data_IF_013514871317
#
_entry.id   IF_013514871317
#
_cell.length_a   1.000
_cell.length_b   1.000
_cell.length_c   1.000
_cell.angle_alpha   90.00
_cell.angle_beta   90.00
_cell.angle_gamma   90.00
#
_symmetry.space_group_name_H-M   'P 1'
#
loop_
_entity.id
_entity.type
_entity.pdbx_description
1 polymer ?
#
# COMPACT_ATOMS: atom_id res chain seq x y z
N UNK A 1 4.25 -7.65 10.67
CA UNK A 1 2.83 -7.77 10.29
C UNK A 1 2.17 -9.60 11.01
N UNK A 2 2.46 -9.92 9.28
CA UNK A 2 1.99 -11.21 9.63
C UNK A 2 2.41 -12.35 10.96
N UNK A 3 3.81 -12.52 11.01
CA UNK A 3 3.94 -13.41 11.90
C UNK A 3 3.29 -13.14 13.32
N UNK A 4 3.31 -11.74 13.62
CA UNK A 4 2.44 -11.31 14.63
C UNK A 4 1.06 -11.71 15.17
N UNK A 5 0.40 -11.62 13.59
CA UNK A 5 -1.07 -11.51 13.54
C UNK A 5 -1.24 -13.14 14.16
N UNK A 6 -0.37 -14.11 13.41
CA UNK A 6 -0.53 -15.38 13.65
C UNK A 6 -0.51 -15.80 14.64
N UNK A 7 0.70 -15.45 15.81
CA UNK A 7 0.89 -15.57 17.18
C UNK A 7 -0.18 -15.14 17.98
N UNK A 8 -1.03 -13.76 17.92
CA UNK A 8 -2.20 -13.43 18.23
C UNK A 8 -3.20 -14.89 18.14
N UNK A 9 -3.21 -15.16 16.94
CA UNK A 9 -4.63 -16.27 16.35
C UNK A 9 -4.50 -17.56 17.01
N UNK A 10 -3.06 -17.92 17.26
CA UNK A 10 -2.69 -19.23 17.98
C UNK A 10 -2.99 -18.59 19.32
N UNK A 11 -2.44 -17.49 19.82
CA UNK A 11 -2.72 -17.70 21.76
C UNK A 11 -4.01 -17.47 21.94
N UNK A 12 -4.44 -16.44 21.46
CA UNK A 12 -5.86 -15.57 21.71
C UNK A 12 -7.38 -16.56 21.37
N UNK A 13 -6.84 -16.90 20.16
CA UNK A 13 -8.32 -17.39 19.61
C UNK A 13 -8.35 -19.02 18.80
N UNK A 14 -7.23 -19.48 19.82
CA UNK A 14 -7.50 -21.51 19.40
C UNK A 14 -6.71 -21.38 18.21
N UNK A 15 -6.16 -20.40 17.05
CA UNK A 15 -5.96 -21.42 15.84
C UNK A 15 -6.80 -21.33 15.08
N UNK A 16 -7.94 -20.23 15.34
CA UNK A 16 -8.94 -20.30 14.23
C UNK A 16 -8.65 -18.94 14.41
N UNK A 17 -9.26 -18.72 12.95
CA UNK A 17 -9.16 -17.10 12.35
C UNK A 17 -10.50 -16.66 12.85
N UNK A 18 -10.61 -15.45 13.48
CA UNK A 18 -11.73 -14.86 13.72
C UNK A 18 -12.67 -14.50 12.60
N UNK A 19 -13.70 -15.02 12.79
CA UNK A 19 -14.83 -14.49 11.65
C UNK A 19 -15.49 -13.52 11.81
N UNK A 20 -15.48 -12.37 12.96
CA UNK A 20 -16.36 -11.13 12.87
C UNK A 20 -15.42 -9.62 12.64
N UNK A 21 -15.68 -8.86 12.65
CA UNK A 21 -15.42 -7.59 11.81
C UNK A 21 -13.97 -7.26 12.79
N UNK A 22 -14.46 -6.76 13.65
CA UNK A 22 -13.74 -6.11 14.81
C UNK A 22 -12.72 -6.87 15.16
N UNK A 23 -12.72 -8.32 15.57
CA UNK A 23 -11.55 -9.06 16.12
C UNK A 23 -10.93 -9.77 14.86
N UNK A 24 -11.21 -9.87 13.66
CA UNK A 24 -10.74 -9.67 12.60
C UNK A 24 -9.56 -8.87 12.12
N UNK A 25 -9.92 -7.43 12.14
CA UNK A 25 -9.79 -6.38 12.00
C UNK A 25 -8.54 -5.58 12.68
N UNK A 26 -8.41 -6.09 13.81
CA UNK A 26 -7.63 -5.73 15.06
C UNK A 26 -6.50 -6.47 15.07
N UNK A 27 -6.24 -7.53 13.71
CA UNK A 27 -5.21 -7.97 13.41
C UNK A 27 -3.75 -7.43 13.66
N UNK A 28 -2.51 -7.38 13.40
CA UNK A 28 -1.69 -6.42 13.14
C UNK A 28 -1.42 -6.43 11.39
N UNK A 29 -1.59 -5.89 10.90
CA UNK A 29 -1.86 -5.42 9.46
C UNK A 29 -2.85 -5.96 8.55
N UNK A 30 -4.14 -6.31 9.02
CA UNK A 30 -5.23 -6.03 8.65
C UNK A 30 -6.09 -4.85 8.48
N UNK A 31 -6.00 -4.06 7.22
CA UNK A 31 -6.94 -3.12 7.03
C UNK A 31 -7.88 -3.39 6.48
N UNK A 32 -8.81 -2.51 6.38
CA UNK A 32 -10.62 -2.83 6.06
C UNK A 32 -10.66 -3.86 4.99
N UNK A 33 -9.79 -2.98 3.66
CA UNK A 33 -9.74 -3.96 2.71
C UNK A 33 -9.04 -5.67 2.69
N UNK A 34 -8.61 -5.66 3.50
CA UNK A 34 -7.92 -6.91 4.09
C UNK A 34 -9.21 -7.72 4.58
N UNK A 35 -9.83 -7.03 6.08
CA UNK A 35 -10.87 -7.79 6.65
C UNK A 35 -11.80 -8.08 5.64
N UNK A 36 -12.28 -7.20 4.67
CA UNK A 36 -13.50 -7.47 3.86
C UNK A 36 -13.01 -8.47 2.68
N UNK A 37 -12.11 -8.67 2.20
CA UNK A 37 -11.69 -9.46 1.17
C UNK A 37 -11.43 -10.86 1.60
N UNK A 38 -11.15 -11.01 3.55
CA UNK A 38 -10.93 -12.24 3.80
C UNK A 38 -12.06 -13.05 4.14
N UNK A 39 -13.06 -12.00 4.89
CA UNK A 39 -13.64 -12.71 5.79
C UNK A 39 -15.61 -12.71 4.42
N UNK A 40 -15.31 -12.14 3.28
CA UNK A 40 -16.10 -12.08 2.17
C UNK A 40 -15.59 -13.16 1.83
N UNK A 41 -14.71 -13.40 1.15
CA UNK A 41 -13.90 -14.37 0.02
C UNK A 41 -13.92 -15.84 0.26
N UNK A 42 -13.12 -15.63 1.96
CA UNK A 42 -13.12 -17.29 2.38
C UNK A 42 -14.09 -17.58 3.38
N UNK A 43 -14.76 -16.92 3.85
CA UNK A 43 -16.05 -17.43 4.54
C UNK A 43 -17.26 -16.57 4.61
N UNK A 44 -17.17 -16.33 3.07
CA UNK A 44 -18.55 -15.61 2.73
C UNK A 44 -19.77 -14.87 3.52
N UNK A 45 -18.67 -14.11 4.44
CA UNK A 45 -19.76 -12.75 5.30
C UNK A 45 -19.87 -11.75 4.54
N UNK A 46 -20.65 -10.62 5.15
CA UNK A 46 -21.46 -10.23 3.78
C UNK A 46 -20.41 -8.65 4.62
N UNK A 47 -19.26 -8.55 4.17
CA UNK A 47 -18.45 -8.05 3.76
C UNK A 47 -18.25 -6.83 2.84
N UNK A 48 -17.76 -6.02 2.48
CA UNK A 48 -17.61 -5.16 1.43
C UNK A 48 -15.70 -4.96 1.27
N UNK A 49 -14.94 -5.50 0.38
CA UNK A 49 -13.37 -5.03 -0.15
C UNK A 49 -13.47 -4.44 -1.02
N UNK A 50 -13.14 -3.02 -0.39
CA UNK A 50 -13.25 -1.92 -1.27
C UNK A 50 -11.31 -1.55 -1.29
N UNK A 51 -10.75 -1.99 -2.35
CA UNK A 51 -9.25 -1.58 -2.57
C UNK A 51 -9.18 -0.04 -3.96
N UNK A 52 -8.00 0.04 -4.42
CA UNK A 52 -8.03 1.05 -5.67
C UNK A 52 -8.66 0.70 -6.73
N UNK A 53 -8.77 -0.46 -7.21
CA UNK A 53 -9.53 -0.83 -8.34
C UNK A 53 -11.04 -0.67 -8.21
N UNK A 54 -11.68 -0.88 -7.09
CA UNK A 54 -12.72 -1.11 -6.93
C UNK A 54 -13.16 0.22 -6.53
N UNK A 55 -12.32 1.31 -6.01
CA UNK A 55 -12.94 2.77 -5.82
C UNK A 55 -12.86 3.28 -7.27
N UNK A 56 -12.04 2.80 -8.05
CA UNK A 56 -11.74 3.21 -9.47
C UNK A 56 -12.82 3.22 -10.33
N UNK A 57 -13.33 1.75 -10.50
CA UNK A 57 -14.41 0.96 -10.84
C UNK A 57 -15.69 2.05 -10.74
N UNK A 58 -16.28 1.70 -9.77
CA UNK A 58 -17.63 2.50 -9.17
C UNK A 58 -17.39 3.87 -9.16
N UNK A 59 -16.02 4.70 -9.29
CA UNK A 59 -16.20 6.27 -9.65
C UNK A 59 -16.42 6.39 -11.02
N UNK A 60 -16.02 5.35 -11.78
CA UNK A 60 -16.12 5.73 -13.20
C UNK A 60 -18.06 5.38 -13.48
N UNK A 61 -17.93 4.63 -12.82
CA UNK A 61 -19.93 4.04 -13.28
C UNK A 61 -20.96 5.10 -13.07
N UNK A 62 -20.62 5.60 -11.85
CA UNK A 62 -21.04 6.71 -11.31
C UNK A 62 -20.62 8.96 -11.46
N UNK A 63 -19.55 8.12 -12.44
CA UNK A 63 -18.91 9.63 -12.75
C UNK A 63 -18.54 10.66 -11.80
N UNK A 64 -17.76 9.76 -10.42
CA UNK A 64 -17.49 10.58 -9.38
C UNK A 64 -16.05 11.22 -9.32
N UNK A 65 -15.56 12.59 -9.76
CA UNK A 65 -14.39 13.06 -9.98
C UNK A 65 -13.36 12.40 -8.53
N UNK A 66 -13.52 12.65 -7.48
CA UNK A 66 -12.86 13.11 -6.10
C UNK A 66 -12.99 11.64 -5.29
N UNK A 67 -11.92 10.75 -4.78
CA UNK A 67 -11.83 10.15 -3.78
C UNK A 67 -11.99 11.18 -2.70
N UNK A 68 -12.93 11.61 -2.27
CA UNK A 68 -12.93 12.43 -0.69
C UNK A 68 -13.69 11.47 0.27
N UNK A 69 -13.90 11.91 1.48
CA UNK A 69 -14.55 10.95 2.41
C UNK A 69 -15.95 11.22 2.06
N UNK A 70 -16.72 11.57 1.66
CA UNK A 70 -18.16 11.85 1.28
C UNK A 70 -18.45 10.64 0.18
N UNK A 71 -17.62 10.83 -0.51
CA UNK A 71 -17.77 9.70 -2.02
C UNK A 71 -17.25 8.43 -1.77
N UNK A 72 -16.30 8.30 -0.83
CA UNK A 72 -15.67 6.99 -0.20
C UNK A 72 -16.96 6.12 0.18
N UNK A 73 -17.89 7.04 1.37
CA UNK A 73 -19.03 6.31 1.90
C UNK A 73 -20.55 6.47 0.86
N UNK A 74 -20.57 6.93 -0.34
CA UNK A 74 -20.99 7.01 -1.82
C UNK A 74 -20.61 5.71 -2.21
N UNK A 75 -19.44 5.21 -2.43
CA UNK A 75 -19.43 3.91 -2.97
C UNK A 75 -19.41 2.86 -1.93
N UNK A 76 -19.00 3.13 -0.49
CA UNK A 76 -19.83 1.92 -0.10
C UNK A 76 -21.16 1.62 -0.30
N UNK A 77 -22.07 3.05 0.05
CA UNK A 77 -23.17 2.97 -0.15
C UNK A 77 -23.70 2.19 -1.43
N UNK A 78 -23.19 2.48 -2.20
CA UNK A 78 -23.42 2.10 -3.84
C UNK A 78 -23.06 0.46 -3.98
N UNK A 79 -22.32 0.21 -3.43
CA UNK A 79 -21.51 -1.30 -3.61
C UNK A 79 -22.63 -1.68 -2.78
N UNK A 80 -23.20 -1.79 -1.21
CA UNK A 80 -23.88 -2.16 -0.25
C UNK A 80 -25.47 -2.47 -0.85
N UNK A 81 -25.78 -1.72 -2.13
CA UNK A 81 -27.15 -1.90 -2.83
C UNK A 81 -27.14 -2.30 -3.82
N UNK A 82 -26.31 -2.67 -4.20
CA UNK A 82 -25.84 -4.25 -5.23
C UNK A 82 -25.08 -5.13 -5.56
N UNK A 83 -24.60 -5.50 -4.18
CA UNK A 83 -24.34 -6.58 -3.32
C UNK A 83 -25.20 -7.96 -3.44
N UNK A 84 -25.28 -8.78 -4.08
CA UNK A 84 -25.75 -9.95 -3.43
C UNK A 84 -25.82 -10.40 -2.50
N UNK A 85 -26.32 -10.60 -1.12
CA UNK A 85 -25.37 -11.11 0.21
C UNK A 85 -25.11 -12.66 0.18
N UNK A 86 -25.86 -13.39 -0.75
CA UNK A 86 -25.74 -14.32 -0.62
C UNK A 86 -24.34 -14.78 -1.39
N UNK A 87 -24.00 -14.13 -2.16
CA UNK A 87 -22.38 -14.30 -3.06
C UNK A 87 -21.70 -13.08 -2.94
N UNK A 88 -21.61 -12.18 -1.56
CA UNK A 88 -20.40 -11.61 -1.67
C UNK A 88 -19.60 -11.68 -1.98
N UNK A 89 -18.41 -12.70 -1.69
CA UNK A 89 -17.01 -13.16 -2.07
C UNK A 89 -17.01 -13.20 -3.69
N UNK A 90 -17.94 -13.16 -3.99
CA UNK A 90 -18.01 -13.21 -5.88
C UNK A 90 -18.12 -12.22 -6.04
N UNK A 91 -19.39 -11.14 -5.60
CA UNK A 91 -19.15 -10.10 -5.87
C UNK A 91 -18.19 -9.11 -5.76
N UNK A 92 -17.27 -8.98 -5.10
CA UNK A 92 -15.88 -8.09 -4.35
C UNK A 92 -15.03 -9.26 -5.43
N UNK A 93 -14.77 -10.54 -5.09
CA UNK A 93 -13.81 -10.46 -6.79
C UNK A 93 -14.39 -10.66 -8.20
N UNK A 94 -15.28 -10.33 -8.85
CA UNK A 94 -15.74 -9.80 -9.69
C UNK A 94 -15.63 -8.38 -10.19
N UNK A 95 -15.66 -7.65 -9.20
CA UNK A 95 -15.77 -6.22 -9.56
C UNK A 95 -13.97 -5.71 -9.10
N UNK A 96 -13.02 -6.56 -8.08
CA UNK A 96 -11.87 -6.29 -8.36
C UNK A 96 -10.81 -6.93 -9.69
N UNK A 97 -11.34 -8.67 -10.15
CA UNK A 97 -11.25 -8.35 -11.47
C UNK A 97 -11.17 -7.50 -12.77
N UNK A 98 -12.65 -7.24 -12.46
CA UNK A 98 -12.85 -5.96 -13.16
C UNK A 98 -12.22 -5.12 -13.87
N UNK A 99 -11.99 -4.53 -12.41
CA UNK A 99 -10.82 -3.53 -12.36
C UNK A 99 -9.50 -3.58 -12.30
N UNK A 100 -8.85 -5.08 -12.39
CA UNK A 100 -7.64 -5.39 -12.69
C UNK A 100 -7.38 -5.70 -14.37
N UNK A 101 -8.69 -6.28 -15.20
CA UNK A 101 -8.13 -6.60 -16.19
C UNK A 101 -8.90 -5.97 -16.98
N UNK A 102 -10.07 -5.03 -16.67
CA UNK A 102 -10.93 -4.51 -17.88
C UNK A 102 -10.67 -3.10 -17.58
N UNK A 103 -11.19 -2.55 -16.69
CA UNK A 103 -11.32 -1.57 -16.29
C UNK A 103 -9.71 -0.46 -15.90
N UNK A 104 -9.13 -0.53 -16.88
CA UNK A 104 -7.64 -0.24 -16.22
C UNK A 104 -7.44 0.93 -16.38
N UNK A 105 -6.11 1.27 -15.15
CA UNK A 105 -6.57 3.04 -14.73
C UNK A 105 -6.28 3.90 -15.76
N UNK A 106 -5.45 3.90 -17.11
CA UNK A 106 -5.54 4.63 -18.02
C UNK A 106 -5.41 4.22 -19.26
N UNK A 107 -6.06 3.13 -20.03
CA UNK A 107 -6.86 2.83 -20.96
C UNK A 107 -7.47 1.54 -20.65
N UNK A 108 -8.56 2.05 -20.05
CA UNK A 108 -9.75 1.29 -20.05
C UNK A 108 -10.41 0.62 -21.59
N UNK A 109 -10.63 -1.09 -21.12
CA UNK A 109 -11.48 -1.59 -22.50
C UNK A 109 -12.38 -1.66 -22.45
N UNK A 110 -13.30 -0.36 -22.47
CA UNK A 110 -14.73 -0.37 -22.15
C UNK A 110 -15.88 -1.11 -22.70
N UNK A 111 -15.30 -1.41 -24.41
CA UNK A 111 -16.08 -2.09 -25.75
C UNK A 111 -16.17 -3.44 -24.67
N UNK A 112 -15.22 -4.00 -24.34
CA UNK A 112 -15.38 -5.48 -23.15
C UNK A 112 -15.59 -5.86 -22.02
N UNK A 113 -16.27 -4.61 -21.83
CA UNK A 113 -16.58 -4.27 -20.24
C UNK A 113 -18.35 -4.97 -20.25
N UNK A 114 -18.35 -5.80 -19.14
CA UNK A 114 -20.18 -6.09 -19.45
C UNK A 114 -20.68 -5.02 -18.93
N UNK A 115 -20.02 -4.22 -17.83
CA UNK A 115 -21.35 -2.65 -17.75
C UNK A 115 -21.21 -1.20 -18.45
N UNK A 116 -20.80 -1.61 -19.62
CA UNK A 116 -20.48 -0.46 -20.64
C UNK A 116 -21.85 0.33 -20.43
N UNK A 117 -22.80 -0.48 -21.11
CA UNK A 117 -24.29 0.15 -20.62
C UNK A 117 -25.00 1.33 -19.64
N UNK A 118 -24.06 0.63 -18.35
CA UNK A 118 -24.74 1.95 -17.26
C UNK A 118 -23.34 2.00 -17.02
N UNK A 119 -22.49 2.60 -17.54
CA UNK A 119 -21.63 3.16 -16.93
C UNK A 119 -21.61 4.30 -17.63
N UNK A 120 -21.64 5.58 -16.76
CA UNK A 120 -21.74 7.51 -16.92
C UNK A 120 -20.41 7.30 -17.13
N UNK A 121 -19.36 6.84 -16.79
CA UNK A 121 -17.86 7.86 -17.34
C UNK A 121 -17.73 6.92 -18.86
N UNK A 122 -18.18 5.81 -19.02
CA UNK A 122 -17.88 5.82 -20.70
C UNK A 122 -18.44 6.05 -21.73
N UNK A 123 -20.12 6.68 -20.88
CA UNK A 123 -21.22 7.52 -21.92
C UNK A 123 -20.56 9.38 -22.09
N UNK A 124 -19.62 9.61 -21.21
CA UNK A 124 -19.05 10.44 -21.36
C UNK A 124 -18.17 10.86 -21.76
N UNK A 125 -17.40 9.82 -22.53
CA UNK A 125 -16.55 9.59 -23.64
C UNK A 125 -14.66 9.86 -22.99
N UNK A 126 -15.00 10.44 -21.70
CA UNK A 126 -13.71 10.05 -21.09
C UNK A 126 -13.86 9.42 -19.78
N UNK A 127 -13.70 8.11 -19.36
CA UNK A 127 -13.53 6.92 -18.50
C UNK A 127 -12.09 7.56 -17.55
N UNK A 128 -11.27 7.79 -18.44
CA UNK A 128 -10.12 8.11 -17.54
C UNK A 128 -9.95 9.31 -16.59
N UNK A 129 -11.20 10.26 -16.84
CA UNK A 129 -11.14 11.32 -15.69
C UNK A 129 -12.06 10.49 -14.64
N UNK A 130 -12.20 9.67 -14.36
CA UNK A 130 -12.59 9.12 -13.10
C UNK A 130 -11.82 8.17 -12.51
N UNK A 131 -11.88 8.29 -11.03
CA UNK A 131 -11.47 9.37 -10.54
C UNK A 131 -10.02 10.26 -10.64
N UNK A 132 -10.41 11.81 -10.54
CA UNK A 132 -9.13 12.32 -10.87
C UNK A 132 -7.44 11.82 -10.04
N UNK A 133 -6.56 12.14 -10.79
CA UNK A 133 -5.38 11.68 -9.89
C UNK A 133 -5.02 12.72 -9.10
N UNK A 134 -4.60 12.06 -7.72
CA UNK A 134 -4.41 12.82 -6.92
C UNK A 134 -3.15 13.50 -7.41
N UNK A 135 -3.31 15.17 -6.93
CA UNK A 135 -2.08 15.81 -7.29
C UNK A 135 -0.70 15.58 -6.33
N UNK A 136 0.46 14.99 -7.25
CA UNK A 136 1.46 13.80 -6.71
C UNK A 136 2.43 15.16 -6.00
N UNK A 137 2.55 15.11 -4.34
CA UNK A 137 3.47 15.51 -3.66
C UNK A 137 4.66 15.32 -4.07
N UNK A 138 5.72 16.27 -4.55
CA UNK A 138 7.00 16.40 -4.67
C UNK A 138 7.31 15.23 -3.42
N UNK A 139 8.25 14.47 -3.95
CA UNK A 139 8.89 13.41 -3.14
C UNK A 139 10.55 14.54 -2.77
N UNK A 140 10.56 14.92 -1.63
CA UNK A 140 11.56 15.46 -1.10
C UNK A 140 13.00 14.61 -1.28
N UNK A 141 13.84 15.41 -2.15
CA UNK A 141 15.04 14.38 -2.47
C UNK A 141 16.30 14.75 -1.34
N UNK A 142 16.68 13.71 -0.78
CA UNK A 142 17.70 13.87 -0.31
C UNK A 142 18.99 13.17 -0.55
N UNK A 143 19.88 13.68 -0.09
CA UNK A 143 21.40 13.02 -0.56
C UNK A 143 22.09 12.60 0.59
N UNK A 144 22.69 11.39 1.00
CA UNK A 144 23.64 10.93 1.47
C UNK A 144 24.65 10.16 0.95
N UNK A 145 25.88 10.30 1.41
CA UNK A 145 27.43 10.05 1.45
C UNK A 145 27.14 8.26 2.61
N UNK A 146 27.99 7.54 1.37
CA UNK A 146 27.61 6.20 2.52
C UNK A 146 28.81 5.23 2.01
N UNK A 147 29.54 4.88 2.88
CA UNK A 147 30.85 4.15 2.86
C UNK A 147 30.87 2.66 3.44
N UNK A 148 31.69 2.32 2.52
CA UNK A 148 32.11 0.81 2.89
C UNK A 148 33.30 0.66 3.37
N UNK A 149 33.02 0.40 4.87
CA UNK A 149 34.26 0.40 5.75
C UNK A 149 34.41 -1.23 5.61
N UNK A 150 35.78 -1.15 5.41
CA UNK A 150 36.77 -2.72 5.86
C UNK A 150 37.97 -2.55 6.72
N UNK A 151 37.68 -3.38 7.73
CA UNK A 151 38.76 -3.94 8.56
C UNK A 151 39.14 -5.05 7.97
N UNK A 152 40.15 -5.66 7.86
CA UNK A 152 40.62 -6.90 7.88
C UNK A 152 39.51 -7.72 6.18
N UNK A 153 39.04 -8.91 6.31
CA UNK A 153 37.78 -9.49 5.86
C UNK A 153 36.66 -9.38 6.29
N UNK A 154 36.27 -8.18 7.21
CA UNK A 154 35.09 -7.76 7.54
C UNK A 154 34.32 -6.31 7.14
N UNK A 155 33.02 -6.26 6.84
CA UNK A 155 32.90 -5.17 6.60
C UNK A 155 31.69 -4.32 7.63
N UNK A 156 31.94 -3.01 8.05
CA UNK A 156 31.12 -2.65 9.17
C UNK A 156 29.54 -2.40 8.53
N UNK A 157 28.70 -2.97 9.20
CA UNK A 157 27.08 -2.69 9.14
C UNK A 157 26.71 -2.36 10.04
N UNK A 158 25.65 -1.21 9.99
CA UNK A 158 24.57 -1.00 11.06
C UNK A 158 23.16 -1.25 10.65
N UNK A 159 22.13 -1.17 11.75
CA UNK A 159 20.78 -1.53 11.87
C UNK A 159 20.06 -0.30 11.75
N UNK A 160 19.45 -0.07 10.86
CA UNK A 160 18.77 1.02 10.56
C UNK A 160 17.63 1.68 11.74
N UNK A 161 17.63 2.45 12.05
CA UNK A 161 17.03 3.06 13.24
C UNK A 161 15.81 4.07 12.54
N UNK A 162 15.78 4.57 11.14
CA UNK A 162 14.83 5.37 10.70
C UNK A 162 13.42 4.46 10.32
N UNK A 163 12.17 5.81 10.36
CA UNK A 163 11.26 5.30 9.86
C UNK A 163 10.77 4.76 8.85
N UNK A 164 11.47 4.85 7.92
CA UNK A 164 11.43 4.10 6.38
C UNK A 164 12.55 2.83 6.69
N UNK A 165 12.05 1.88 6.65
CA UNK A 165 13.00 0.60 5.96
C UNK A 165 13.41 0.28 7.68
N UNK A 166 12.74 0.52 8.67
CA UNK A 166 13.47 0.28 10.38
C UNK A 166 13.90 -1.40 10.18
N UNK A 167 15.09 -1.12 11.09
CA UNK A 167 15.49 -2.47 11.37
C UNK A 167 16.37 -3.40 10.43
N UNK A 168 16.55 -3.08 8.92
CA UNK A 168 17.38 -3.41 8.25
C UNK A 168 18.43 -3.04 8.31
N UNK A 169 19.65 -4.09 8.10
CA UNK A 169 20.79 -3.83 7.57
C UNK A 169 21.46 -3.15 6.66
N UNK A 170 22.33 -1.97 6.51
CA UNK A 170 22.66 -1.15 5.72
C UNK A 170 24.42 -0.76 6.11
N UNK A 171 25.28 -0.45 4.84
CA UNK A 171 26.45 0.12 5.49
C UNK A 171 26.36 1.03 5.74
N UNK A 172 26.98 1.85 6.51
CA UNK A 172 26.87 3.22 7.33
C UNK A 172 26.65 4.40 6.01
N UNK A 173 25.69 5.66 6.30
CA UNK A 173 25.26 6.77 5.77
C UNK A 173 25.15 7.92 6.67
N UNK A 174 25.26 8.91 5.87
CA UNK A 174 24.90 9.98 6.16
C UNK A 174 24.42 10.64 5.71
N UNK A 175 23.33 11.47 6.20
CA UNK A 175 22.95 12.49 4.84
C UNK A 175 23.41 14.02 4.84
N UNK A 176 23.17 14.52 3.80
CA UNK A 176 24.63 15.80 3.54
C UNK A 176 23.78 16.61 2.85
N UNK A 177 24.46 18.35 2.61
CA UNK A 177 23.95 18.81 1.88
C UNK A 177 25.10 18.71 0.86
N UNK A 178 24.18 19.51 -0.69
CA UNK A 178 25.65 19.35 -1.94
C UNK A 178 26.25 20.26 -1.96
N UNK A 179 26.76 21.26 -0.62
CA UNK A 179 27.54 21.95 -0.76
C UNK A 179 28.78 21.64 0.19
N UNK A 180 28.74 20.31 0.89
CA UNK A 180 29.63 19.93 1.70
C UNK A 180 30.81 19.14 1.95
N UNK A 181 32.24 18.92 2.39
CA UNK A 181 32.83 18.16 2.11
C UNK A 181 32.54 17.28 2.40
N UNK A 182 31.62 15.92 1.68
CA UNK A 182 31.13 14.92 2.45
C UNK A 182 31.94 14.13 2.68
N UNK A 183 33.24 14.00 1.98
CA UNK A 183 34.40 13.07 2.71
C UNK A 183 35.00 13.56 3.91
N UNK A 184 35.02 14.40 4.62
CA UNK A 184 35.17 14.75 6.14
C UNK A 184 34.29 14.95 6.87
N UNK A 185 32.55 14.96 6.57
CA UNK A 185 31.50 14.90 7.14
C UNK A 185 31.39 13.29 7.45
N UNK A 186 31.80 12.16 6.40
CA UNK A 186 31.74 11.28 6.95
C UNK A 186 32.79 10.57 7.33
N UNK A 187 33.89 11.60 7.63
CA UNK A 187 35.01 10.48 8.58
C UNK A 187 34.82 10.69 9.51
N UNK A 188 33.98 12.46 10.04
CA UNK A 188 33.33 12.88 11.39
C UNK A 188 32.49 12.08 12.13
N UNK A 189 31.57 11.75 11.08
CA UNK A 189 30.21 10.95 11.61
C UNK A 189 30.45 9.12 11.72
N UNK A 190 31.69 8.91 11.10
CA UNK A 190 32.25 7.96 11.56
C UNK A 190 32.95 7.40 12.69
N UNK A 191 33.52 8.93 12.97
CA UNK A 191 34.39 8.95 14.42
C UNK A 191 33.11 8.79 15.93
N UNK A 192 31.87 9.96 15.39
CA UNK A 192 31.33 10.69 16.31
C UNK A 192 30.42 8.81 16.68
N UNK A 193 30.58 8.50 16.07
CA UNK A 193 28.79 7.28 15.69
C UNK A 193 30.00 5.86 16.54
N UNK A 194 31.07 5.78 16.31
CA UNK A 194 31.63 4.33 16.42
C UNK A 194 32.90 4.06 16.67
N UNK A 195 33.39 5.04 17.43
CA UNK A 195 35.03 5.56 17.55
C UNK A 195 36.13 5.08 16.52
N UNK A 196 35.90 5.06 15.21
CA UNK A 196 36.76 4.38 14.44
C UNK A 196 37.40 5.62 13.44
N UNK A 197 38.62 6.11 12.99
CA UNK A 197 39.54 6.62 12.00
C UNK A 197 39.47 5.60 11.16
N UNK A 198 39.25 6.66 10.05
CA UNK A 198 39.02 6.03 8.62
C UNK A 198 39.55 6.38 7.62
N UNK A 199 40.47 5.26 6.69
CA UNK A 199 40.95 6.38 5.77
C UNK A 199 40.33 5.96 4.32
N UNK A 200 40.23 6.81 3.00
CA UNK A 200 39.91 6.23 2.30
C UNK A 200 41.24 5.90 1.21
N UNK A 201 40.92 4.44 0.45
CA UNK A 201 41.34 4.13 -0.71
C UNK A 201 40.94 4.71 -2.08
N UNK A 202 42.01 5.04 -2.55
CA UNK A 202 41.60 5.50 -3.87
C UNK A 202 41.69 3.99 -4.97
#
# INVERSE_FOLDING_TARGET
>A
NFHKAAKIIVNDYGSKIPEDWDNFRSLPGVGDYTAGAVLSIALNKNYLAIDGNVKRVVSRITRRKKLSKYNLNYIRSFLSKNIDINRTGDFNEAIMELGACICLPRLPKCRQCPLNSFCAGYKSGIPSNYPQKSVIKKVPVRTFVGGIIRFKDRILIQKRDSQMLNGLWEIPMKQITLDSNYILDFKKYIFDKYGYIISFKK
#
